data_IF_962539855297
#
_entry.id   IF_962539855297
#
_cell.length_a   1.000
_cell.length_b   1.000
_cell.length_c   1.000
_cell.angle_alpha   90.00
_cell.angle_beta   90.00
_cell.angle_gamma   90.00
#
_symmetry.space_group_name_H-M   'P 1'
#
loop_
_entity.id
_entity.type
_entity.pdbx_description
1 polymer ?
#
# COMPACT_ATOMS: atom_id res chain seq x y z
N UNK A 1 18.14 38.06 -14.25
CA UNK A 1 16.65 37.08 -14.02
C UNK A 1 16.22 37.48 -12.97
N UNK A 2 14.52 37.20 -13.43
CA UNK A 2 13.73 37.70 -12.98
C UNK A 2 13.14 36.89 -11.68
N UNK A 3 13.23 37.24 -10.35
CA UNK A 3 12.63 37.04 -9.29
C UNK A 3 11.06 35.50 -9.35
N UNK A 4 11.23 34.68 -8.88
CA UNK A 4 10.61 33.28 -9.13
C UNK A 4 9.56 34.00 -8.22
N UNK A 5 8.21 34.60 -8.74
CA UNK A 5 7.08 34.45 -7.84
C UNK A 5 6.28 33.21 -8.04
N UNK A 6 6.18 32.23 -6.82
CA UNK A 6 5.19 31.53 -6.76
C UNK A 6 3.90 32.42 -6.61
N UNK A 7 2.71 31.18 -7.42
CA UNK A 7 1.20 32.09 -6.88
C UNK A 7 0.89 30.46 -6.05
N UNK A 8 0.89 30.08 -6.34
CA UNK A 8 0.84 28.29 -5.40
C UNK A 8 1.94 28.00 -4.71
N UNK A 9 1.22 26.83 -3.47
CA UNK A 9 2.07 26.52 -2.55
C UNK A 9 2.82 25.08 -3.83
N UNK A 10 1.94 24.65 -4.45
CA UNK A 10 2.57 23.27 -5.26
C UNK A 10 3.89 23.96 -6.34
N UNK A 11 3.58 25.68 -6.48
CA UNK A 11 5.16 26.01 -7.19
C UNK A 11 6.77 25.95 -6.60
N UNK A 12 6.42 25.83 -5.35
CA UNK A 12 7.37 25.95 -4.43
C UNK A 12 8.32 25.05 -4.03
N UNK A 13 7.47 23.62 -4.55
CA UNK A 13 7.61 21.92 -4.67
C UNK A 13 8.44 21.59 -5.27
N UNK A 14 9.67 22.25 -5.73
CA UNK A 14 10.56 21.28 -7.31
C UNK A 14 10.81 20.05 -7.26
N UNK A 15 11.05 19.56 -8.22
CA UNK A 15 11.79 18.10 -7.81
C UNK A 15 13.14 18.25 -7.89
N UNK A 16 13.48 18.13 -7.01
CA UNK A 16 15.05 18.24 -6.16
C UNK A 16 15.20 16.86 -5.20
N UNK A 17 16.89 17.33 -4.82
CA UNK A 17 17.45 16.63 -3.66
C UNK A 17 16.31 15.74 -2.69
N UNK A 18 15.76 17.09 -2.32
CA UNK A 18 14.89 16.47 -1.24
C UNK A 18 13.60 15.51 -1.64
N UNK A 19 13.38 15.90 -2.86
CA UNK A 19 12.15 15.18 -3.34
C UNK A 19 12.40 13.85 -3.39
N UNK A 20 13.64 13.67 -3.93
CA UNK A 20 14.42 12.50 -4.24
C UNK A 20 14.38 11.55 -2.49
N UNK A 21 15.12 11.73 -1.70
CA UNK A 21 15.64 11.50 -0.85
C UNK A 21 13.63 11.10 -0.27
N UNK A 22 12.90 11.97 -0.12
CA UNK A 22 11.56 11.82 0.59
C UNK A 22 10.91 10.47 0.02
N UNK A 23 11.00 10.37 -1.70
CA UNK A 23 10.43 9.14 -2.58
C UNK A 23 11.19 7.79 -1.95
N UNK A 24 12.57 7.90 -1.84
CA UNK A 24 13.34 6.69 -1.33
C UNK A 24 12.77 5.79 -0.09
N UNK A 25 12.86 7.16 0.74
CA UNK A 25 12.25 6.81 2.41
C UNK A 25 11.16 6.25 2.17
N UNK A 26 9.99 6.78 1.39
CA UNK A 26 8.89 6.57 1.51
C UNK A 26 8.36 4.93 0.89
N UNK A 27 9.59 4.74 0.01
CA UNK A 27 10.08 3.10 -0.74
C UNK A 27 10.47 2.03 0.58
N UNK A 28 10.86 2.50 0.62
CA UNK A 28 11.54 1.63 2.42
C UNK A 28 10.30 1.71 3.10
N UNK A 29 9.79 2.04 3.60
CA UNK A 29 8.37 2.91 4.47
C UNK A 29 7.39 1.60 3.93
N UNK A 30 6.75 1.70 2.69
CA UNK A 30 6.52 1.13 1.92
C UNK A 30 6.53 -0.53 1.76
N UNK A 31 7.92 -0.61 1.77
CA UNK A 31 8.40 -1.96 1.97
C UNK A 31 8.26 -3.03 2.66
N UNK A 32 8.62 -1.66 3.99
CA UNK A 32 8.49 -2.34 5.34
C UNK A 32 7.45 -2.65 5.94
N UNK A 33 6.28 -1.89 5.74
CA UNK A 33 4.76 -2.50 5.98
C UNK A 33 3.76 -3.40 4.90
N UNK A 34 4.45 -3.42 3.91
CA UNK A 34 4.12 -4.30 3.43
C UNK A 34 4.67 -5.82 3.72
N UNK A 35 5.89 -5.74 3.37
CA UNK A 35 6.34 -6.92 4.10
C UNK A 35 6.12 -7.67 5.81
N UNK A 36 5.53 -6.72 6.03
CA UNK A 36 4.88 -7.06 7.69
C UNK A 36 3.28 -7.54 7.36
N UNK A 37 2.58 -6.94 6.62
CA UNK A 37 1.45 -7.44 6.07
C UNK A 37 1.36 -8.64 4.89
N UNK A 38 2.29 -8.93 4.15
CA UNK A 38 2.38 -10.11 3.39
C UNK A 38 3.11 -11.32 3.97
N UNK A 39 3.64 -11.49 4.86
CA UNK A 39 4.50 -12.32 5.87
C UNK A 39 4.24 -13.58 6.05
N UNK A 40 2.57 -13.30 6.25
CA UNK A 40 1.54 -14.45 6.16
C UNK A 40 1.32 -15.31 5.37
N UNK A 41 2.01 -14.82 4.19
CA UNK A 41 1.86 -15.57 2.83
C UNK A 41 2.74 -16.56 2.38
N UNK A 42 3.81 -16.30 3.28
CA UNK A 42 4.97 -17.28 3.20
C UNK A 42 5.57 -18.29 4.72
N UNK A 43 4.77 -17.88 5.51
CA UNK A 43 5.30 -18.05 6.78
C UNK A 43 3.49 -18.90 7.18
N UNK A 44 2.48 -18.42 6.85
CA UNK A 44 1.43 -19.66 6.66
C UNK A 44 1.06 -20.84 5.10
N UNK A 45 2.45 -20.95 4.36
CA UNK A 45 2.34 -21.89 3.81
C UNK A 45 1.96 -23.43 4.10
N UNK A 46 1.11 -23.73 3.88
CA UNK A 46 1.09 -25.62 3.99
C UNK A 46 1.99 -26.40 3.53
N UNK A 47 2.72 -27.17 4.47
CA UNK A 47 3.59 -28.14 3.45
C UNK A 47 2.75 -29.11 3.22
N UNK A 48 3.03 -29.86 1.44
CA UNK A 48 2.00 -30.80 1.35
C UNK A 48 2.43 -32.20 2.03
N UNK A 49 1.73 -32.83 2.72
CA UNK A 49 2.32 -34.27 3.70
C UNK A 49 2.60 -35.46 2.26
N UNK A 50 3.17 -36.14 1.80
CA UNK A 50 3.65 -36.79 0.75
C UNK A 50 3.36 -38.44 1.80
N UNK A 51 4.09 -38.28 2.74
CA UNK A 51 3.54 -39.63 3.21
C UNK A 51 4.51 -39.88 4.73
N UNK A 52 4.57 -41.20 5.51
CA UNK A 52 5.48 -41.01 6.62
C UNK A 52 5.89 -42.74 6.65
N UNK A 53 7.08 -43.04 7.16
CA UNK A 53 7.80 -44.30 6.60
C UNK A 53 7.50 -44.71 5.31
N UNK A 54 6.78 -46.09 4.94
CA UNK A 54 6.65 -46.84 4.24
C UNK A 54 5.11 -46.36 3.33
N UNK A 55 4.36 -45.32 4.10
CA UNK A 55 3.16 -45.20 3.63
C UNK A 55 3.21 -43.66 2.16
N UNK A 56 2.66 -43.59 1.38
CA UNK A 56 2.44 -42.47 0.36
C UNK A 56 1.45 -42.27 0.38
N UNK A 57 1.20 -40.68 0.03
CA UNK A 57 -0.54 -40.40 0.11
C UNK A 57 -0.01 -39.56 -1.43
N UNK A 58 -1.29 -39.91 -2.14
CA UNK A 58 -1.81 -39.25 -3.56
C UNK A 58 -2.39 -37.86 -3.37
N UNK A 59 -3.11 -37.32 -2.53
CA UNK A 59 -3.54 -36.62 -2.47
C UNK A 59 -3.40 -35.83 -0.83
N UNK A 60 -3.71 -34.57 -0.16
CA UNK A 60 -3.52 -33.85 0.99
C UNK A 60 -4.76 -33.90 1.45
N UNK A 61 -6.12 -34.09 1.16
CA UNK A 61 -7.27 -34.97 1.33
C UNK A 61 -6.86 -36.27 2.17
N UNK A 62 -6.31 -37.07 1.18
CA UNK A 62 -6.09 -38.41 1.29
C UNK A 62 -5.35 -38.62 2.75
N UNK A 63 -4.00 -37.58 2.81
CA UNK A 63 -2.97 -37.36 3.91
C UNK A 63 -3.45 -37.47 4.95
N UNK A 64 -4.73 -36.57 5.02
CA UNK A 64 -5.13 -36.01 6.43
C UNK A 64 -6.56 -36.85 7.13
N UNK A 65 -7.07 -37.52 6.14
CA UNK A 65 -8.17 -38.82 6.72
C UNK A 65 -7.09 -40.00 7.18
N UNK A 66 -5.70 -40.00 6.33
CA UNK A 66 -5.56 -41.09 7.08
C UNK A 66 -3.52 -40.72 8.13
N UNK A 67 -4.27 -39.52 8.74
CA UNK A 67 -3.09 -38.91 9.52
C UNK A 67 -2.88 -40.03 10.56
N UNK A 68 -3.37 -40.71 10.84
CA UNK A 68 -3.74 -41.35 12.09
C UNK A 68 -2.73 -42.49 12.09
N UNK A 69 -2.20 -43.27 10.55
CA UNK A 69 -1.39 -44.35 10.58
C UNK A 69 0.06 -43.33 10.62
N UNK A 70 0.29 -42.26 10.31
CA UNK A 70 1.94 -41.82 10.97
C UNK A 70 1.78 -41.10 12.47
N UNK A 71 1.03 -41.84 13.36
CA UNK A 71 1.35 -41.34 14.86
C UNK A 71 2.53 -41.76 15.17
N UNK A 72 3.14 -40.73 15.55
CA UNK A 72 4.69 -40.96 16.33
C UNK A 72 5.91 -41.58 15.21
N UNK A 73 5.34 -41.22 13.90
CA UNK A 73 6.30 -41.38 13.34
C UNK A 73 6.46 -39.65 12.29
N UNK A 74 8.17 -39.79 12.04
CA UNK A 74 8.03 -38.52 11.27
C UNK A 74 7.54 -38.60 9.94
N UNK A 75 7.03 -37.51 9.61
CA UNK A 75 6.23 -37.19 8.08
C UNK A 75 7.20 -36.57 7.57
N UNK A 76 6.91 -37.26 6.16
CA UNK A 76 7.81 -36.74 4.91
C UNK A 76 6.94 -35.76 4.32
N UNK A 77 7.46 -34.54 4.60
CA UNK A 77 6.67 -33.39 4.10
C UNK A 77 7.63 -32.28 2.78
N UNK A 78 7.35 -32.13 2.04
CA UNK A 78 7.51 -31.17 0.78
C UNK A 78 7.28 -30.07 0.74
N UNK A 79 7.75 -28.80 1.58
CA UNK A 79 8.02 -27.56 1.78
C UNK A 79 8.86 -26.58 1.09
N UNK A 80 7.77 -25.79 -0.27
CA UNK A 80 8.91 -24.77 -0.60
C UNK A 80 9.62 -24.17 0.32
N UNK A 81 9.00 -23.45 1.38
CA UNK A 81 9.57 -22.72 2.49
C UNK A 81 9.14 -23.24 3.50
N UNK A 82 10.24 -23.49 4.71
CA UNK A 82 9.64 -23.79 5.94
C UNK A 82 9.01 -22.15 6.81
N UNK A 83 7.81 -22.87 7.15
CA UNK A 83 6.63 -22.17 7.70
C UNK A 83 6.10 -22.29 9.20
N UNK A 84 5.84 -21.97 9.56
CA UNK A 84 4.88 -21.79 10.85
C UNK A 84 4.31 -23.12 11.17
N UNK A 85 3.43 -23.23 10.09
CA UNK A 85 2.57 -24.72 9.93
C UNK A 85 3.41 -25.69 10.03
N UNK A 86 5.04 -26.07 9.35
CA UNK A 86 5.48 -27.19 9.42
C UNK A 86 6.28 -27.30 11.19
N UNK A 87 6.95 -25.73 11.39
CA UNK A 87 7.83 -26.14 13.07
C UNK A 87 6.20 -26.54 13.96
N UNK A 88 4.83 -26.07 14.10
CA UNK A 88 4.01 -26.61 14.97
C UNK A 88 3.21 -27.95 14.67
N UNK A 89 3.33 -28.41 13.62
CA UNK A 89 2.54 -29.73 13.57
C UNK A 89 0.85 -28.57 12.83
N UNK A 90 0.74 -27.92 12.27
CA UNK A 90 -0.66 -27.09 12.06
C UNK A 90 -0.93 -27.88 10.99
N UNK A 91 -1.33 -28.60 10.55
CA UNK A 91 -1.73 -29.66 9.34
C UNK A 91 -3.62 -29.92 9.90
N UNK A 92 -4.06 -30.07 8.61
CA UNK A 92 -5.31 -30.79 8.36
C UNK A 92 -6.03 -30.12 9.64
N UNK A 93 -6.89 -30.78 10.55
CA UNK A 93 -8.08 -29.77 11.23
C UNK A 93 -7.28 -29.00 12.29
N UNK A 94 -6.18 -28.99 12.64
CA UNK A 94 -5.17 -27.40 12.59
C UNK A 94 -5.04 -26.16 11.91
N UNK A 95 -5.52 -26.78 10.94
CA UNK A 95 -5.32 -25.42 9.61
C UNK A 95 -5.89 -24.31 10.41
N UNK A 96 -7.39 -24.22 10.74
CA UNK A 96 -7.74 -23.08 11.11
C UNK A 96 -7.31 -21.88 11.86
N UNK A 97 -6.38 -22.57 13.05
CA UNK A 97 -5.44 -21.49 13.40
C UNK A 97 -4.87 -20.61 12.89
N UNK A 98 -3.88 -20.97 11.90
CA UNK A 98 -2.96 -19.92 10.65
C UNK A 98 -3.81 -19.21 10.13
N UNK A 99 -5.56 -19.60 9.85
CA UNK A 99 -6.78 -18.63 8.76
C UNK A 99 -7.01 -17.80 10.06
N UNK A 100 -7.29 -18.43 11.11
CA UNK A 100 -7.57 -17.57 12.33
C UNK A 100 -6.77 -16.20 13.05
N UNK A 101 -5.46 -16.56 12.37
CA UNK A 101 -4.66 -15.27 12.88
C UNK A 101 -4.28 -14.53 12.08
N UNK A 102 -4.49 -15.50 10.19
CA UNK A 102 -4.56 -14.02 9.11
C UNK A 102 -5.57 -13.24 9.56
N UNK A 103 -7.15 -13.92 9.46
CA UNK A 103 -7.96 -12.84 9.95
C UNK A 103 -8.15 -12.00 10.82
N UNK A 104 -7.31 -12.55 12.29
CA UNK A 104 -6.85 -11.40 13.03
C UNK A 104 -6.16 -10.08 12.50
N UNK A 105 -5.13 -10.65 11.89
CA UNK A 105 -4.07 -9.69 11.23
C UNK A 105 -5.25 -8.60 10.32
N UNK A 106 -5.80 -8.86 9.86
CA UNK A 106 -6.77 -8.34 8.58
C UNK A 106 -7.68 -7.08 9.35
N UNK A 107 -7.80 -7.95 10.84
CA UNK A 107 -9.20 -6.57 11.49
C UNK A 107 -8.23 -5.83 12.09
N UNK A 108 -6.79 -6.07 12.26
CA UNK A 108 -5.27 -5.11 12.71
C UNK A 108 -5.50 -4.40 11.83
N UNK A 109 -5.58 -4.37 10.36
CA UNK A 109 -5.10 -3.58 9.18
C UNK A 109 -6.49 -2.45 9.21
N UNK A 110 -7.53 -3.10 9.55
CA UNK A 110 -8.39 -2.17 9.02
C UNK A 110 -9.11 -1.46 10.05
N UNK A 111 -8.97 -1.80 11.60
CA UNK A 111 -8.92 -0.91 12.67
C UNK A 111 -7.80 0.29 12.98
N UNK A 112 -6.42 0.09 12.50
CA UNK A 112 -5.46 1.03 11.98
C UNK A 112 -5.11 2.21 11.20
N UNK A 113 -6.09 1.34 9.94
CA UNK A 113 -6.55 2.30 8.72
C UNK A 113 -7.30 3.41 9.37
N UNK A 114 -8.25 2.78 10.22
CA UNK A 114 -9.45 4.39 10.46
C UNK A 114 -8.62 4.88 11.79
N UNK A 115 -7.97 4.73 12.53
CA UNK A 115 -7.63 5.35 13.72
C UNK A 115 -6.42 6.57 13.49
N UNK A 116 -5.43 5.62 12.73
CA UNK A 116 -4.04 6.33 12.02
C UNK A 116 -4.58 7.11 10.99
N UNK A 117 -5.35 6.88 10.42
CA UNK A 117 -6.27 7.91 9.21
C UNK A 117 -6.17 9.31 9.73
N UNK A 118 -7.47 8.96 10.67
CA UNK A 118 -7.32 10.27 11.40
C UNK A 118 -6.34 11.05 12.99
N UNK A 119 -5.29 10.16 13.35
CA UNK A 119 -4.30 10.79 13.84
C UNK A 119 -3.06 11.71 13.03
N UNK A 120 -3.15 10.97 11.77
CA UNK A 120 -2.19 11.78 10.64
C UNK A 120 -2.63 13.16 9.78
N UNK A 121 -3.89 12.95 9.87
CA UNK A 121 -4.57 14.53 9.71
C UNK A 121 -4.90 15.59 10.88
N UNK A 122 -4.79 15.06 12.30
CA UNK A 122 -4.56 15.94 13.68
C UNK A 122 -3.24 16.20 13.97
N UNK A 123 -2.45 15.30 13.98
CA UNK A 123 -1.29 15.25 14.65
C UNK A 123 0.10 15.75 13.87
N UNK A 124 -0.21 15.28 12.35
CA UNK A 124 0.85 15.72 11.49
C UNK A 124 1.09 14.43 10.60
N UNK A 125 2.12 13.96 9.90
CA UNK A 125 2.03 13.00 8.67
C UNK A 125 3.08 12.04 9.01
N UNK A 126 4.18 12.57 9.77
CA UNK A 126 5.51 12.16 9.97
C UNK A 126 5.18 11.69 11.46
N UNK A 127 4.73 12.43 12.49
CA UNK A 127 4.81 11.45 13.79
C UNK A 127 4.40 10.35 13.38
N UNK A 128 2.45 10.02 13.01
CA UNK A 128 2.58 8.84 13.05
C UNK A 128 2.87 7.66 12.26
N UNK A 129 3.50 8.33 11.72
CA UNK A 129 4.13 7.22 10.61
C UNK A 129 5.84 6.38 10.85
N UNK A 130 6.25 7.82 11.83
CA UNK A 130 7.28 7.25 12.50
C UNK A 130 7.08 5.95 13.75
N UNK A 131 6.30 6.64 14.58
CA UNK A 131 5.25 5.70 15.41
C UNK A 131 5.12 4.65 15.01
N UNK A 132 4.59 3.94 13.82
CA UNK A 132 4.07 3.30 13.30
C UNK A 132 4.82 2.04 12.93
N UNK A 133 6.16 2.87 12.35
CA UNK A 133 7.60 2.15 11.72
C UNK A 133 7.65 2.22 12.81
N UNK A 134 8.27 2.79 13.52
CA UNK A 134 8.97 1.92 15.22
C UNK A 134 8.29 0.72 15.36
N UNK A 135 7.48 1.43 16.23
CA UNK A 135 5.75 0.22 16.71
C UNK A 135 6.07 -1.25 15.83
N UNK A 136 5.93 -1.12 14.83
CA UNK A 136 5.60 -2.39 13.47
C UNK A 136 7.06 -2.99 13.71
N UNK A 137 8.46 -2.18 13.55
CA UNK A 137 9.80 -2.83 13.59
C UNK A 137 9.68 -3.55 15.22
N UNK A 138 9.91 -2.40 16.12
CA UNK A 138 9.63 -3.12 17.78
C UNK A 138 9.05 -5.00 17.73
N UNK A 139 7.81 -4.62 17.56
CA UNK A 139 7.00 -6.21 17.04
C UNK A 139 7.41 -6.93 16.71
N UNK A 140 8.24 -6.65 15.61
CA UNK A 140 8.49 -8.04 14.33
C UNK A 140 9.51 -8.93 15.33
N UNK A 141 10.46 -7.67 15.97
CA UNK A 141 11.45 -8.94 16.68
C UNK A 141 11.15 -9.38 18.07
N UNK A 142 9.86 -9.38 18.32
CA UNK A 142 9.21 -9.89 19.34
C UNK A 142 8.43 -10.96 19.09
N UNK A 143 8.53 -11.28 17.42
CA UNK A 143 7.06 -12.01 17.03
C UNK A 143 7.34 -13.40 16.94
N UNK A 144 8.39 -13.88 17.69
CA UNK A 144 8.98 -15.36 17.79
C UNK A 144 7.44 -16.04 18.71
N UNK A 145 6.67 -15.58 19.73
CA UNK A 145 6.28 -15.77 20.38
C UNK A 145 4.39 -15.30 20.45
N UNK A 146 3.36 -15.56 19.68
CA UNK A 146 1.85 -15.53 19.43
C UNK A 146 1.54 -14.17 19.02
N UNK A 147 2.23 -12.83 19.17
CA UNK A 147 2.29 -11.34 19.42
C UNK A 147 2.17 -10.82 17.81
N UNK A 148 2.56 -11.97 16.70
CA UNK A 148 2.08 -11.47 15.71
C UNK A 148 1.10 -10.97 14.98
N UNK A 149 -0.29 -11.20 15.80
CA UNK A 149 -1.48 -10.37 15.39
C UNK A 149 -1.29 -8.64 15.99
N UNK A 150 -0.74 -8.00 16.78
CA UNK A 150 -0.55 -7.33 17.48
C UNK A 150 0.29 -6.28 16.63
N UNK A 151 1.44 -6.85 15.91
CA UNK A 151 2.12 -6.31 14.90
C UNK A 151 1.60 -5.32 13.86
N UNK A 152 0.26 -6.03 13.33
CA UNK A 152 -0.46 -5.12 12.36
C UNK A 152 -1.64 -3.94 12.37
N UNK A 153 -2.13 -3.81 13.82
CA UNK A 153 -2.74 -2.74 14.29
C UNK A 153 -2.27 -1.64 14.00
N UNK A 154 -0.58 -1.79 14.33
CA UNK A 154 0.39 0.01 13.22
C UNK A 154 0.83 -0.38 12.30
N UNK A 155 0.01 -0.80 11.42
CA UNK A 155 0.59 -0.51 9.89
C UNK A 155 -0.23 0.22 9.27
N UNK A 156 0.23 0.70 8.58
CA UNK A 156 -0.67 1.84 7.84
C UNK A 156 -0.05 2.95 6.75
N UNK A 157 -0.42 2.04 5.34
CA UNK A 157 0.09 2.08 4.19
C UNK A 157 -0.59 3.48 3.50
N UNK A 158 -1.56 4.29 3.83
CA UNK A 158 -2.24 5.43 3.79
C UNK A 158 -1.28 6.76 4.00
N UNK A 159 -0.54 6.79 5.33
CA UNK A 159 0.40 7.96 5.93
C UNK A 159 1.20 8.23 4.73
N UNK A 160 2.08 6.86 4.83
CA UNK A 160 3.10 7.00 3.62
C UNK A 160 2.89 7.82 2.14
N UNK A 161 1.52 7.19 1.66
CA UNK A 161 1.10 7.60 0.10
C UNK A 161 1.16 9.10 0.54
N UNK A 162 0.07 9.47 1.46
CA UNK A 162 0.04 11.39 1.52
C UNK A 162 1.20 11.93 2.16
N UNK A 163 1.78 11.07 2.38
CA UNK A 163 3.40 11.92 2.96
C UNK A 163 4.74 12.60 1.81
N UNK A 164 3.77 11.35 1.26
CA UNK A 164 4.81 11.58 0.00
C UNK A 164 4.22 12.41 -1.39
N UNK A 165 2.93 12.30 -1.58
CA UNK A 165 2.29 13.34 -2.44
C UNK A 165 2.24 14.71 -1.91
N UNK A 166 2.25 14.75 -0.99
CA UNK A 166 2.22 16.41 0.04
C UNK A 166 3.69 16.97 -0.31
N UNK A 167 4.69 16.29 -0.20
CA UNK A 167 5.98 16.28 -0.49
C UNK A 167 6.65 16.93 -2.06
N UNK A 168 6.03 16.10 -3.00
CA UNK A 168 6.14 15.68 -4.18
C UNK A 168 5.54 16.82 -5.53
N UNK A 169 5.78 17.45 -6.23
CA UNK A 169 5.16 18.27 -7.29
C UNK A 169 4.63 18.02 -8.05
N UNK A 170 3.15 18.62 -8.15
CA UNK A 170 1.83 17.90 -8.67
C UNK A 170 1.52 17.52 -10.02
N UNK A 171 3.13 17.83 -11.27
CA UNK A 171 3.33 17.92 -12.43
C UNK A 171 3.73 16.51 -12.42
N UNK A 172 4.61 15.54 -11.11
CA UNK A 172 5.56 14.25 -11.46
C UNK A 172 4.33 13.41 -10.17
N UNK A 173 3.25 14.22 -9.30
CA UNK A 173 2.66 13.37 -8.47
C UNK A 173 2.03 11.87 -9.27
N UNK A 174 1.55 12.27 -9.96
CA UNK A 174 0.98 10.75 -10.97
C UNK A 174 2.15 9.91 -11.17
N UNK A 175 3.21 9.85 -12.33
CA UNK A 175 4.53 9.20 -12.01
C UNK A 175 5.13 8.79 -10.88
N UNK A 176 5.12 9.69 -9.52
CA UNK A 176 5.77 8.89 -8.81
C UNK A 176 4.85 8.19 -8.04
N UNK A 177 3.52 8.34 -7.57
CA UNK A 177 2.69 7.67 -7.51
C UNK A 177 2.39 6.00 -8.11
N UNK A 178 3.01 6.09 -9.03
CA UNK A 178 2.79 4.36 -9.86
C UNK A 178 4.09 4.05 -9.89
N UNK A 179 5.32 5.44 -9.98
CA UNK A 179 6.84 3.99 -9.99
C UNK A 179 7.00 3.94 -8.18
N UNK A 180 6.27 4.41 -7.39
CA UNK A 180 6.73 3.97 -6.00
C UNK A 180 5.03 3.77 -5.25
N UNK A 181 5.02 2.51 -5.28
CA UNK A 181 3.52 2.01 -4.68
C UNK A 181 3.58 0.89 -4.48
N UNK A 182 2.70 0.05 -3.91
CA UNK A 182 2.60 -1.05 -3.69
C UNK A 182 3.47 -2.46 -4.09
N UNK A 183 2.83 -2.38 -5.80
CA UNK A 183 3.67 -3.40 -6.40
C UNK A 183 4.97 -3.57 -6.55
N UNK A 184 5.81 -2.89 -6.74
CA UNK A 184 7.29 -2.94 -7.31
C UNK A 184 7.79 -4.16 -5.72
N UNK A 185 7.13 -3.77 -4.26
CA UNK A 185 7.74 -4.13 -2.96
C UNK A 185 6.88 -5.62 -2.93
N UNK A 186 6.14 -6.24 -3.81
CA UNK A 186 5.73 -7.30 -3.79
C UNK A 186 7.14 -8.46 -4.59
N UNK A 187 7.37 -8.01 -5.53
CA UNK A 187 8.78 -8.38 -6.44
C UNK A 187 9.68 -8.64 -5.22
N UNK A 188 10.31 -7.76 -4.68
CA UNK A 188 11.29 -7.71 -3.37
C UNK A 188 11.10 -8.35 -2.38
N UNK A 189 10.19 -8.82 -1.78
CA UNK A 189 9.26 -9.42 -0.89
C UNK A 189 9.77 -11.07 -1.54
N UNK A 190 9.37 -11.34 -2.57
CA UNK A 190 9.12 -12.84 -3.38
C UNK A 190 10.52 -12.99 -3.70
N UNK A 191 11.30 -12.45 -3.95
CA UNK A 191 12.95 -12.32 -3.95
C UNK A 191 13.53 -12.96 -2.53
N UNK A 192 13.08 -12.11 -1.35
CA UNK A 192 13.66 -12.08 -0.08
C UNK A 192 13.17 -13.33 0.49
N UNK A 193 11.93 -13.66 0.02
CA UNK A 193 11.48 -15.19 0.42
C UNK A 193 11.96 -16.24 -0.16
N UNK A 194 12.04 -16.22 -1.02
CA UNK A 194 13.53 -17.28 -1.98
C UNK A 194 14.42 -17.07 -1.35
N UNK A 195 15.58 -16.54 -1.25
CA UNK A 195 16.67 -16.47 -0.53
C UNK A 195 16.88 -16.46 1.27
N UNK A 196 15.87 -15.96 1.70
CA UNK A 196 15.24 -16.73 3.07
C UNK A 196 14.26 -17.40 3.72
N UNK A 197 14.32 -18.72 2.89
CA UNK A 197 13.45 -19.98 3.06
C UNK A 197 13.24 -20.64 4.26
N UNK A 198 13.18 -19.54 5.44
CA UNK A 198 13.08 -19.99 6.85
C UNK A 198 12.30 -18.76 7.56
N UNK A 199 11.27 -19.10 8.23
CA UNK A 199 9.92 -17.71 8.68
C UNK A 199 10.83 -17.15 9.65
N UNK A 200 11.48 -17.84 10.43
CA UNK A 200 12.17 -16.67 11.18
C UNK A 200 13.53 -15.64 10.70
N UNK A 201 14.07 -16.67 9.94
CA UNK A 201 15.25 -15.57 9.12
C UNK A 201 14.69 -14.16 8.18
N UNK A 202 13.39 -14.88 7.52
CA UNK A 202 12.94 -13.55 6.99
C UNK A 202 11.93 -12.70 7.89
N UNK A 203 11.15 -13.38 9.05
CA UNK A 203 10.71 -12.04 9.92
C UNK A 203 12.18 -11.44 10.72
N UNK A 204 12.85 -11.98 10.98
CA UNK A 204 14.61 -10.93 11.15
C UNK A 204 14.69 -10.08 10.17
N UNK A 205 14.58 -10.55 8.95
CA UNK A 205 14.99 -9.55 7.61
C UNK A 205 13.52 -8.44 7.36
N UNK A 206 12.60 -9.10 7.45
CA UNK A 206 11.71 -7.90 7.53
C UNK A 206 11.81 -6.68 9.20
N UNK A 207 12.15 -7.34 10.18
CA UNK A 207 12.36 -6.24 11.36
C UNK A 207 13.55 -5.13 10.58
N UNK A 208 14.17 -6.07 10.12
CA UNK A 208 15.46 -4.84 9.81
C UNK A 208 15.37 -3.89 8.53
N UNK A 209 14.30 -3.97 8.29
CA UNK A 209 13.85 -3.22 6.87
C UNK A 209 13.03 -1.86 7.53
N UNK A 210 13.13 -2.36 8.66
CA UNK A 210 11.92 -0.98 9.32
C UNK A 210 13.32 -0.02 10.08
N UNK A 211 14.76 -0.19 9.88
CA UNK A 211 15.46 0.65 10.10
C UNK A 211 16.07 1.69 9.67
N UNK A 212 16.18 1.81 8.15
CA UNK A 212 15.97 3.13 7.56
C UNK A 212 14.79 3.87 7.81
N UNK A 213 13.85 3.73 8.44
CA UNK A 213 12.93 4.88 9.15
C UNK A 213 13.64 6.02 9.99
N UNK A 214 14.41 5.42 10.44
CA UNK A 214 15.00 6.48 11.56
C UNK A 214 15.85 7.17 10.91
N UNK A 215 16.04 7.24 9.10
CA UNK A 215 16.03 8.40 8.43
C UNK A 215 15.49 9.27 8.23
N UNK A 216 13.92 8.85 8.27
CA UNK A 216 12.65 9.76 8.03
C UNK A 216 12.75 10.61 9.29
N UNK A 217 13.15 10.23 10.21
CA UNK A 217 12.93 10.83 11.61
C UNK A 217 13.91 12.53 11.29
N UNK A 218 14.57 12.45 10.41
CA UNK A 218 15.47 13.92 10.25
C UNK A 218 14.54 14.46 8.88
N UNK A 219 13.73 14.22 8.15
CA UNK A 219 12.88 14.84 7.68
C UNK A 219 12.42 15.57 7.90
N UNK A 220 11.32 16.89 7.27
CA UNK A 220 10.97 17.63 7.58
C UNK A 220 9.29 17.26 7.58
N UNK A 221 8.34 18.34 8.64
CA UNK A 221 6.93 17.45 8.32
C UNK A 221 6.16 17.88 6.94
N UNK A 222 5.43 17.18 6.52
CA UNK A 222 4.35 18.17 5.09
C UNK A 222 4.57 19.63 4.96
N UNK A 223 4.94 20.74 4.63
CA UNK A 223 4.58 21.71 4.27
C UNK A 223 3.14 22.46 4.20
N UNK A 224 2.39 21.07 3.61
CA UNK A 224 1.03 21.57 3.21
C UNK A 224 0.03 21.15 4.29
N UNK A 225 0.43 20.90 5.42
CA UNK A 225 -0.32 20.24 6.66
C UNK A 225 -0.02 21.27 7.49
N UNK A 226 0.92 21.85 7.93
CA UNK A 226 2.18 22.93 8.85
C UNK A 226 0.88 24.45 7.89
N UNK A 227 0.20 24.28 6.36
CA UNK A 227 -0.25 25.79 6.15
C UNK A 227 -1.52 25.83 6.77
N UNK A 228 -1.99 24.38 6.45
CA UNK A 228 -3.25 23.55 6.83
C UNK A 228 -3.64 23.91 8.10
N UNK A 229 -3.10 23.35 8.96
CA UNK A 229 -2.67 24.24 10.74
C UNK A 229 -2.63 25.38 11.24
N UNK A 230 -2.32 26.61 10.25
CA UNK A 230 -1.75 27.98 10.90
C UNK A 230 -0.62 27.98 11.19
N UNK A 231 0.47 26.73 11.16
CA UNK A 231 1.63 26.78 11.74
C UNK A 231 2.64 27.23 10.62
N UNK A 232 2.61 28.91 10.03
CA UNK A 232 3.28 29.34 9.15
C UNK A 232 4.66 29.69 9.38
N UNK A 233 4.97 29.88 10.69
CA UNK A 233 6.80 30.41 10.75
C UNK A 233 7.31 28.78 10.40
N UNK A 234 6.43 27.42 11.01
CA UNK A 234 7.27 25.95 11.09
C UNK A 234 7.37 25.41 9.24
N UNK A 235 6.30 26.03 8.52
CA UNK A 235 5.90 26.27 7.12
C UNK A 235 6.94 26.93 6.60
N UNK A 236 7.27 27.59 6.46
CA UNK A 236 8.32 29.23 5.96
C UNK A 236 9.62 28.15 6.38
N UNK A 237 10.22 27.78 7.89
CA UNK A 237 11.23 26.94 7.96
C UNK A 237 11.78 25.76 7.34
N UNK A 238 10.19 25.19 6.81
CA UNK A 238 10.51 23.87 5.89
C UNK A 238 10.83 23.51 4.97
N UNK A 239 10.28 25.11 3.97
CA UNK A 239 10.08 25.81 2.53
C UNK A 239 11.86 25.61 2.28
N UNK A 240 11.93 26.39 3.46
CA UNK A 240 13.99 27.24 3.51
C UNK A 240 14.69 26.24 3.48
N UNK A 241 14.21 25.83 4.31
CA UNK A 241 15.30 23.96 4.03
C UNK A 241 15.50 23.32 3.40
N UNK A 242 13.83 22.78 2.99
CA UNK A 242 13.70 22.33 1.15
C UNK A 242 14.93 22.72 0.22
N UNK A 243 14.86 24.36 0.06
CA UNK A 243 15.03 25.32 -1.01
C UNK A 243 16.89 24.68 -0.88
N UNK A 244 17.20 24.77 0.64
CA UNK A 244 18.76 24.59 0.58
C UNK A 244 18.89 23.66 0.63
N UNK A 245 18.04 22.55 0.63
CA UNK A 245 18.90 21.18 0.60
C UNK A 245 18.78 20.87 -0.96
N UNK A 246 17.83 21.41 -1.79
CA UNK A 246 17.74 21.24 -3.38
C UNK A 246 19.22 22.23 -4.28
N UNK A 247 20.04 22.96 -3.32
CA UNK A 247 21.06 23.84 -4.06
C UNK A 247 20.50 24.84 -4.27
N UNK A 248 19.26 25.37 -4.30
CA UNK A 248 18.66 26.82 -4.32
C UNK A 248 18.67 27.40 -3.04
N UNK A 249 19.73 28.47 -3.01
CA UNK A 249 20.15 29.12 -2.34
C UNK A 249 18.81 30.23 -2.82
N UNK A 250 18.23 30.27 -3.09
CA UNK A 250 16.67 30.96 -3.72
C UNK A 250 16.55 32.18 -2.89
N UNK A 251 16.78 33.62 -3.63
CA UNK A 251 16.41 34.80 -3.17
C UNK A 251 14.50 34.73 -2.93
N UNK A 252 14.39 34.20 -2.15
CA UNK A 252 12.86 33.94 -1.65
C UNK A 252 13.01 35.02 -1.18
N UNK A 253 12.21 36.22 -1.53
CA UNK A 253 11.46 37.28 -0.58
C UNK A 253 10.88 36.66 0.37
N UNK A 254 11.49 36.69 1.47
CA UNK A 254 10.35 36.01 2.86
C UNK A 254 9.45 36.59 3.23
N UNK A 255 9.17 37.67 3.11
CA UNK A 255 8.22 38.64 3.26
C UNK A 255 6.93 37.99 2.03
N UNK A 256 7.41 37.80 0.71
CA UNK A 256 6.78 36.95 -0.04
C UNK A 256 6.12 35.78 0.02
N UNK A 257 7.16 35.24 0.75
CA UNK A 257 6.36 33.92 1.18
C UNK A 257 5.63 33.75 1.95
N UNK A 258 6.35 34.38 3.17
CA UNK A 258 4.42 34.90 4.29
C UNK A 258 3.17 34.99 4.21
N UNK A 259 3.02 36.07 2.85
CA UNK A 259 1.98 36.56 2.27
C UNK A 259 1.18 34.98 1.62
N UNK A 260 2.26 34.59 0.91
CA UNK A 260 1.39 33.57 0.17
C UNK A 260 1.19 32.09 1.23
N UNK A 261 1.70 31.52 1.77
CA UNK A 261 1.76 30.77 3.31
C UNK A 261 0.16 31.55 3.98
N UNK A 262 0.21 32.68 4.19
CA UNK A 262 -1.04 33.45 4.92
C UNK A 262 -2.50 33.22 3.81
N UNK A 263 -1.98 33.69 2.69
CA UNK A 263 -3.51 33.38 1.85
C UNK A 263 -3.72 32.02 1.64
N UNK A 264 -2.76 30.83 1.29
CA UNK A 264 -3.07 29.51 1.38
C UNK A 264 -3.71 28.93 2.53
N UNK A 265 -3.26 29.58 3.72
CA UNK A 265 -4.11 29.46 4.90
C UNK A 265 -5.61 29.55 4.89
N UNK A 266 -5.59 31.10 4.63
CA UNK A 266 -7.24 31.66 4.28
C UNK A 266 -7.85 30.99 3.82
N UNK A 267 -7.35 30.27 2.42
CA UNK A 267 -7.66 29.42 1.94
C UNK A 267 -8.11 28.69 2.06
N UNK A 268 -7.44 27.50 2.84
CA UNK A 268 -7.77 26.44 3.53
C UNK A 268 -8.96 26.68 5.10
N UNK A 269 -9.02 27.81 5.66
CA UNK A 269 -10.00 28.35 6.59
C UNK A 269 -11.13 28.39 5.89
N UNK A 270 -11.46 28.84 5.07
CA UNK A 270 -12.71 29.27 4.42
C UNK A 270 -13.57 27.78 3.83
N UNK A 271 -12.11 27.33 3.16
CA UNK A 271 -12.74 26.00 2.64
C UNK A 271 -13.06 25.09 3.73
N UNK A 272 -12.80 24.90 5.48
CA UNK A 272 -12.86 24.25 6.18
C UNK A 272 -13.38 24.56 7.25
N UNK A 273 -14.65 25.98 7.49
CA UNK A 273 -15.53 26.69 7.53
C UNK A 273 -16.91 25.89 7.06
N UNK A 274 -16.98 26.10 5.30
CA UNK A 274 -17.65 25.30 4.21
C UNK A 274 -17.57 24.32 5.00
N UNK A 275 -17.29 23.48 5.82
CA UNK A 275 -17.08 22.14 5.96
C UNK A 275 -18.32 21.63 6.52
N UNK A 276 -19.43 21.38 6.38
CA UNK A 276 -20.38 20.20 6.80
C UNK A 276 -20.07 18.72 7.16
N UNK A 277 -20.06 18.26 8.25
CA UNK A 277 -19.71 16.89 8.88
C UNK A 277 -19.77 16.15 7.99
N UNK A 278 -19.64 14.99 8.08
CA UNK A 278 -19.47 13.17 7.29
C UNK A 278 -20.88 13.17 6.81
N UNK A 279 -21.93 13.59 7.41
CA UNK A 279 -23.00 13.18 7.38
C UNK A 279 -24.04 14.12 5.63
N UNK A 280 -23.39 14.95 5.84
CA UNK A 280 -23.40 15.51 4.83
C UNK A 280 -23.03 15.54 3.13
N UNK A 281 -22.12 14.66 3.04
CA UNK A 281 -21.77 13.79 2.31
C UNK A 281 -23.01 12.81 1.29
N UNK A 282 -23.26 12.45 2.29
CA UNK A 282 -24.54 11.47 1.86
C UNK A 282 -25.76 11.93 1.93
N UNK A 283 -26.01 13.19 2.22
CA UNK A 283 -27.48 13.69 1.79
C UNK A 283 -27.44 14.32 0.28
N UNK A 284 -26.00 14.86 -0.38
CA UNK A 284 -26.16 15.07 -1.60
C UNK A 284 -25.97 14.42 -2.84
N UNK A 285 -26.97 14.10 -3.38
CA UNK A 285 -27.20 12.90 -4.51
C UNK A 285 -25.86 13.03 -5.41
N UNK A 286 -25.52 14.37 -5.79
CA UNK A 286 -24.61 13.92 -6.74
C UNK A 286 -23.32 14.18 -6.22
N UNK A 287 -23.13 13.58 -4.51
CA UNK A 287 -21.78 12.99 -3.74
C UNK A 287 -22.05 11.69 -3.65
N UNK A 288 -22.68 11.81 -3.44
CA UNK A 288 -23.57 10.04 -2.91
C UNK A 288 -23.12 9.00 -3.84
N UNK A 289 -23.65 9.18 -4.64
CA UNK A 289 -23.51 8.55 -5.95
C UNK A 289 -21.72 8.02 -6.10
N UNK A 290 -21.40 9.18 -6.43
CA UNK A 290 -19.86 8.72 -7.73
C UNK A 290 -19.02 8.41 -5.88
N UNK A 291 -19.33 8.67 -4.86
CA UNK A 291 -18.71 8.44 -3.69
C UNK A 291 -18.86 6.61 -3.37
N UNK A 292 -20.20 6.10 -3.48
CA UNK A 292 -20.40 4.93 -3.50
C UNK A 292 -19.83 3.96 -4.75
N UNK A 293 -19.98 4.59 -5.83
CA UNK A 293 -18.90 3.79 -6.89
C UNK A 293 -17.78 3.44 -6.44
N UNK A 294 -17.36 4.74 -6.10
CA UNK A 294 -15.84 4.51 -5.75
C UNK A 294 -15.46 3.68 -4.77
N UNK A 295 -16.16 3.48 -3.78
CA UNK A 295 -15.95 2.88 -2.36
C UNK A 295 -15.92 0.97 -3.07
N UNK A 296 -17.39 1.39 -3.81
CA UNK A 296 -17.68 -0.17 -4.26
C UNK A 296 -16.23 -0.54 -4.94
N UNK A 297 -15.78 0.28 -6.10
CA UNK A 297 -14.79 -0.05 -6.57
C UNK A 297 -13.53 -0.78 -5.93
N UNK A 298 -13.34 0.05 -4.91
CA UNK A 298 -12.31 0.06 -4.02
C UNK A 298 -12.43 -1.30 -3.05
N UNK A 299 -13.56 -1.50 -3.04
CA UNK A 299 -13.87 -2.71 -2.05
C UNK A 299 -13.86 -3.97 -3.14
N UNK A 300 -14.19 -4.18 -4.41
CA UNK A 300 -13.97 -5.25 -5.27
C UNK A 300 -12.41 -5.30 -5.32
N UNK A 301 -11.94 -4.19 -5.42
CA UNK A 301 -10.39 -4.28 -5.73
C UNK A 301 -9.39 -5.30 -4.77
N UNK A 302 -9.76 -4.51 -3.58
CA UNK A 302 -9.09 -5.17 -2.30
C UNK A 302 -8.92 -6.42 -2.21
N UNK A 303 -10.83 -6.55 -2.19
CA UNK A 303 -11.38 -8.09 -2.10
C UNK A 303 -10.43 -9.43 -2.89
N UNK A 304 -10.51 -8.93 -4.33
CA UNK A 304 -9.22 -9.60 -5.05
C UNK A 304 -8.18 -9.44 -4.40
N UNK A 305 -7.45 -8.41 -4.19
CA UNK A 305 -6.27 -8.20 -4.36
C UNK A 305 -6.19 -8.90 -3.26
N UNK A 306 -6.67 -9.36 -1.91
CA UNK A 306 -5.95 -10.04 -0.74
C UNK A 306 -6.53 -11.46 -0.66
N UNK A 307 -7.93 -11.92 -2.11
CA UNK A 307 -8.07 -12.92 -2.18
C UNK A 307 -7.16 -13.98 -3.01
N UNK A 308 -6.24 -12.86 -4.45
CA UNK A 308 -5.10 -13.57 -4.57
C UNK A 308 -4.23 -14.22 -4.02
N UNK A 309 -4.12 -12.89 -3.11
CA UNK A 309 -2.63 -12.49 -2.15
C UNK A 309 -1.99 -13.81 -1.20
N UNK A 310 -3.92 -14.10 -0.56
CA UNK A 310 -3.49 -15.47 0.56
C UNK A 310 -3.86 -16.92 -0.41
N UNK A 311 -4.03 -16.38 -1.73
CA UNK A 311 -4.38 -18.31 -2.10
C UNK A 311 -3.35 -18.13 -3.35
N UNK A 312 -2.51 -17.74 -2.87
CA UNK A 312 -0.46 -17.59 -3.64
C UNK A 312 -0.35 -19.20 -3.80
N UNK A 313 -0.70 -19.87 -2.54
CA UNK A 313 -0.37 -21.22 -2.71
C UNK A 313 -1.16 -22.27 -3.09
N UNK A 314 -2.58 -21.84 -3.50
CA UNK A 314 -3.08 -22.85 -4.53
C UNK A 314 -2.80 -22.79 -5.96
N UNK A 315 -2.40 -21.49 -6.40
CA UNK A 315 -1.79 -21.88 -7.75
C UNK A 315 -0.22 -22.86 -8.12
N UNK A 316 -0.39 -23.56 -8.98
CA UNK A 316 1.06 -24.64 -9.63
C UNK A 316 1.90 -24.13 -9.36
N UNK A 317 3.17 -24.38 -9.02
CA UNK A 317 4.52 -24.33 -9.30
C UNK A 317 5.43 -23.44 -7.81
N UNK A 318 6.31 -22.79 -7.79
CA UNK A 318 7.10 -21.87 -6.82
C UNK A 318 6.07 -21.22 -6.22
N UNK A 319 5.58 -21.24 -4.97
CA UNK A 319 5.09 -19.54 -4.29
C UNK A 319 6.24 -18.38 -4.31
N UNK A 320 7.43 -18.35 -5.14
CA UNK A 320 8.42 -17.18 -5.09
C UNK A 320 7.79 -16.69 -6.71
N UNK A 321 7.96 -17.90 -7.37
CA UNK A 321 7.75 -17.27 -8.64
C UNK A 321 6.20 -16.46 -9.07
N UNK A 322 5.56 -17.41 -8.23
CA UNK A 322 3.78 -16.51 -8.62
C UNK A 322 4.13 -15.05 -7.64
N UNK A 323 4.44 -15.34 -6.91
CA UNK A 323 4.89 -14.16 -5.98
C UNK A 323 5.12 -12.98 -7.23
N UNK A 324 6.30 -12.76 -7.63
CA UNK A 324 7.19 -12.23 -8.36
C UNK A 324 6.30 -11.86 -9.87
N UNK A 325 5.87 -12.84 -9.98
CA UNK A 325 5.01 -12.73 -12.11
C UNK A 325 3.92 -11.64 -11.65
N UNK A 326 3.24 -12.29 -10.13
CA UNK A 326 1.91 -11.16 -9.68
C UNK A 326 2.38 -9.72 -9.58
N UNK A 327 3.69 -9.67 -8.52
CA UNK A 327 4.03 -8.23 -8.43
C UNK A 327 4.50 -7.33 -9.78
N UNK A 328 5.11 -8.15 -10.96
CA UNK A 328 5.67 -7.88 -12.19
C UNK A 328 4.88 -7.25 -13.22
N UNK A 329 3.55 -8.25 -12.93
CA UNK A 329 2.66 -7.68 -13.98
C UNK A 329 1.99 -6.31 -13.36
N UNK A 330 1.92 -6.47 -12.11
CA UNK A 330 0.89 -5.07 -11.00
C UNK A 330 1.98 -4.00 -11.57
N UNK A 331 3.12 -4.00 -11.28
CA UNK A 331 4.36 -3.15 -11.50
C UNK A 331 4.24 -2.44 -12.85
N UNK A 332 4.24 -3.76 -13.87
CA UNK A 332 4.42 -3.11 -15.54
C UNK A 332 3.48 -2.62 -15.79
N UNK A 333 1.81 -2.81 -15.51
CA UNK A 333 0.85 -1.97 -15.30
C UNK A 333 0.38 -1.00 -14.95
N UNK A 334 1.15 -0.50 -13.96
CA UNK A 334 1.35 0.75 -12.91
C UNK A 334 2.12 1.72 -13.96
N UNK A 335 3.42 1.55 -14.11
CA UNK A 335 4.21 1.96 -14.83
C UNK A 335 3.62 2.37 -16.11
N UNK A 336 2.58 1.33 -16.83
CA UNK A 336 2.43 1.93 -17.93
C UNK A 336 1.09 3.18 -18.29
N UNK A 337 0.30 2.75 -16.87
CA UNK A 337 -0.73 4.00 -17.24
C UNK A 337 -0.15 5.14 -16.36
N UNK A 338 0.88 5.16 -15.50
CA UNK A 338 1.60 6.62 -15.40
C UNK A 338 2.32 7.02 -16.31
N UNK A 339 2.52 6.14 -17.49
CA UNK A 339 3.19 6.86 -18.75
C UNK A 339 2.22 7.27 -19.61
N UNK A 340 1.42 7.05 -19.82
CA UNK A 340 0.16 6.57 -20.65
C UNK A 340 -0.24 8.41 -19.99
N UNK A 341 -0.12 8.73 -18.57
CA UNK A 341 -1.04 9.51 -18.30
C UNK A 341 0.18 11.03 -18.19
N UNK A 342 1.37 10.58 -18.53
CA UNK A 342 2.33 11.17 -18.73
C UNK A 342 2.50 12.06 -20.06
N UNK A 343 2.28 11.16 -20.97
CA UNK A 343 2.16 11.43 -22.41
C UNK A 343 1.13 11.70 -23.20
N UNK A 344 -0.45 11.63 -22.50
CA UNK A 344 -1.16 11.69 -23.03
C UNK A 344 -2.64 12.58 -22.27
N UNK A 345 -2.31 14.03 -22.68
CA UNK A 345 -3.29 15.06 -22.10
C UNK A 345 -5.19 14.44 -22.31
N UNK A 346 -5.39 13.64 -23.53
CA UNK A 346 -5.91 12.97 -23.74
C UNK A 346 -6.72 12.23 -22.84
N UNK A 347 -5.85 11.57 -22.26
CA UNK A 347 -6.40 10.27 -21.57
C UNK A 347 -6.49 10.17 -20.47
N UNK A 348 -8.25 10.99 -20.29
CA UNK A 348 -8.75 11.57 -19.40
C UNK A 348 -8.24 10.68 -17.88
N UNK A 349 -8.32 10.95 -16.89
CA UNK A 349 -8.74 10.20 -15.49
C UNK A 349 -9.51 9.36 -15.60
N UNK A 350 -10.70 10.17 -15.35
CA UNK A 350 -11.84 9.51 -16.03
C UNK A 350 -12.16 8.02 -16.68
N UNK A 351 -11.74 8.38 -18.11
CA UNK A 351 -11.85 7.59 -19.35
C UNK A 351 -10.73 6.27 -18.49
N UNK A 352 -9.65 7.01 -18.22
CA UNK A 352 -8.77 5.40 -17.62
C UNK A 352 -9.60 4.81 -16.43
N UNK A 353 -10.60 5.24 -15.45
CA UNK A 353 -11.31 4.88 -14.60
C UNK A 353 -12.51 3.78 -15.00
N UNK A 354 -13.03 4.63 -16.20
CA UNK A 354 -14.30 3.77 -16.75
C UNK A 354 -14.08 2.56 -17.74
N UNK A 355 -12.71 3.10 -18.07
CA UNK A 355 -12.42 1.90 -19.35
C UNK A 355 -11.79 0.48 -18.27
N UNK A 356 -11.17 0.88 -17.38
CA UNK A 356 -10.82 0.00 -16.35
C UNK A 356 -12.05 -1.02 -15.56
N UNK A 357 -13.15 -0.25 -15.33
CA UNK A 357 -14.17 -0.88 -14.84
C UNK A 357 -14.74 -1.77 -15.66
N UNK A 358 -15.04 -1.38 -17.14
CA UNK A 358 -15.58 -2.17 -18.29
C UNK A 358 -14.96 -2.88 -18.50
N UNK A 359 -13.45 -3.03 -18.52
CA UNK A 359 -12.82 -4.50 -18.80
C UNK A 359 -13.13 -5.47 -17.76
N UNK A 360 -13.12 -4.85 -16.28
CA UNK A 360 -13.60 -5.26 -15.27
C UNK A 360 -14.80 -6.53 -15.37
N UNK A 361 -16.02 -5.68 -15.58
CA UNK A 361 -17.38 -6.58 -15.72
C UNK A 361 -17.47 -6.96 -16.99
N UNK A 362 -16.72 -7.38 -17.83
CA UNK A 362 -16.43 -8.28 -18.81
C UNK A 362 -15.55 -9.37 -18.35
N UNK A 363 -14.19 -9.17 -17.23
CA UNK A 363 -13.43 -10.23 -16.84
C UNK A 363 -14.45 -11.25 -15.52
N UNK A 364 -15.48 -10.31 -15.37
CA UNK A 364 -16.70 -11.17 -14.32
C UNK A 364 -17.55 -12.28 -15.45
N UNK A 365 -18.46 -11.34 -16.08
CA UNK A 365 -19.05 -12.48 -17.26
C UNK A 365 -18.13 -13.64 -17.76
N UNK A 366 -17.08 -13.83 -17.78
CA UNK A 366 -16.16 -14.67 -18.05
C UNK A 366 -16.13 -15.83 -16.75
N UNK A 367 -16.00 -15.31 -16.18
CA UNK A 367 -15.85 -15.94 -14.39
C UNK A 367 -17.44 -17.07 -14.48
N UNK A 368 -18.21 -16.46 -14.78
CA UNK A 368 -19.96 -17.23 -14.67
C UNK A 368 -20.02 -18.39 -15.64
N UNK A 369 -18.93 -18.27 -16.68
CA UNK A 369 -18.91 -19.38 -17.78
C UNK A 369 -18.21 -20.72 -17.07
N UNK A 370 -18.61 -21.82 -16.71
CA UNK A 370 -17.83 -23.00 -16.30
C UNK A 370 -17.28 -23.59 -17.58
N UNK A 371 -16.41 -23.33 -17.27
CA UNK A 371 -15.33 -23.97 -18.27
C UNK A 371 -14.14 -24.66 -17.10
N UNK A 372 -13.89 -25.91 -16.90
CA UNK A 372 -12.66 -26.82 -16.63
C UNK A 372 -11.81 -26.55 -17.26
N UNK A 373 -10.89 -25.21 -17.63
CA UNK A 373 -9.86 -25.18 -18.50
C UNK A 373 -9.26 -23.78 -18.56
N UNK A 374 -9.88 -23.35 -17.53
CA UNK A 374 -8.51 -22.08 -17.53
C UNK A 374 -8.22 -21.25 -16.01
N UNK A 375 -6.99 -21.94 -16.48
CA UNK A 375 -5.72 -21.76 -14.75
C UNK A 375 -5.01 -20.27 -15.19
N UNK A 376 -4.77 -20.23 -16.22
CA UNK A 376 -3.55 -19.16 -16.23
C UNK A 376 -4.06 -17.88 -16.91
N UNK A 377 -4.75 -17.65 -18.28
CA UNK A 377 -5.13 -16.81 -19.17
C UNK A 377 -6.13 -15.76 -18.11
N UNK A 378 -6.75 -16.47 -17.21
CA UNK A 378 -8.14 -15.75 -16.50
C UNK A 378 -7.11 -15.12 -15.60
N UNK A 379 -6.41 -15.39 -14.27
CA UNK A 379 -5.71 -14.71 -13.19
C UNK A 379 -4.88 -13.79 -13.88
N UNK A 380 -4.47 -13.64 -15.00
CA UNK A 380 -3.09 -12.91 -15.34
C UNK A 380 -4.49 -11.70 -15.78
N UNK A 381 -5.92 -11.95 -16.89
CA UNK A 381 -6.22 -10.86 -16.45
C UNK A 381 -7.01 -10.42 -15.49
N UNK A 382 -7.60 -11.48 -14.32
CA UNK A 382 -7.57 -10.57 -13.47
C UNK A 382 -7.11 -9.68 -12.26
N UNK A 383 -5.55 -10.34 -12.48
CA UNK A 383 -4.83 -9.30 -11.58
C UNK A 383 -4.20 -7.89 -12.58
N UNK A 384 -4.45 -7.93 -14.11
CA UNK A 384 -3.76 -6.74 -14.87
C UNK A 384 -5.06 -5.69 -14.46
N UNK A 385 -6.33 -6.49 -14.15
CA UNK A 385 -7.42 -5.98 -13.90
C UNK A 385 -7.64 -4.83 -12.49
N UNK A 386 -7.13 -5.49 -11.78
CA UNK A 386 -7.44 -5.51 -10.05
C UNK A 386 -6.13 -4.10 -9.95
N UNK A 387 -5.12 -4.81 -10.80
CA UNK A 387 -3.88 -3.38 -10.48
C UNK A 387 -4.47 -1.85 -11.52
N UNK A 388 -4.90 -1.87 -12.33
CA UNK A 388 -5.78 -1.42 -13.12
C UNK A 388 -6.86 -0.55 -12.42
N UNK A 389 -8.05 -1.34 -11.40
CA UNK A 389 -8.62 -0.67 -11.02
C UNK A 389 -7.83 0.19 -9.58
N UNK A 390 -7.23 -0.61 -8.85
CA UNK A 390 -6.33 0.24 -7.82
C UNK A 390 -6.02 1.08 -8.08
N UNK A 391 -5.08 1.74 -9.40
CA UNK A 391 -4.49 2.58 -9.98
C UNK A 391 -5.37 3.88 -10.09
N UNK A 392 -6.31 3.32 -11.11
CA UNK A 392 -7.48 4.66 -11.05
C UNK A 392 -8.28 5.22 -9.98
N UNK A 393 -8.46 3.68 -9.11
CA UNK A 393 -9.14 4.39 -8.33
C UNK A 393 -8.21 5.62 -6.89
N UNK A 394 -6.87 5.67 -6.78
CA UNK A 394 -5.95 5.98 -5.91
C UNK A 394 -5.65 7.32 -7.41
N UNK A 395 -5.73 7.62 -8.44
CA UNK A 395 -6.07 9.02 -9.06
C UNK A 395 -7.43 9.82 -8.67
N UNK A 396 -8.47 8.66 -8.82
CA UNK A 396 -9.88 9.56 -8.91
C UNK A 396 -9.76 10.19 -6.93
N UNK A 397 -9.08 9.84 -6.39
CA UNK A 397 -8.85 10.08 -4.53
C UNK A 397 -8.61 11.57 -4.70
N UNK A 398 -7.35 11.53 -5.36
CA UNK A 398 -6.26 12.52 -5.61
C UNK A 398 -6.73 13.60 -6.20
N UNK A 399 -7.55 13.14 -7.13
CA UNK A 399 -8.26 14.42 -8.56
C UNK A 399 -9.71 14.75 -7.97
N UNK A 400 -10.21 14.23 -7.38
CA UNK A 400 -12.02 14.63 -6.39
C UNK A 400 -11.59 15.53 -5.51
N UNK A 401 -10.24 15.26 -4.67
CA UNK A 401 -10.22 16.94 -4.11
C UNK A 401 -9.59 18.32 -4.79
N UNK A 402 -8.67 18.03 -5.52
CA UNK A 402 -8.31 19.07 -6.75
C UNK A 402 -9.74 19.84 -7.59
N UNK A 403 -10.38 18.95 -8.35
CA UNK A 403 -11.60 19.65 -8.78
C UNK A 403 -12.77 20.46 -8.14
N UNK A 404 -12.91 20.58 -7.14
CA UNK A 404 -13.32 21.01 -5.91
C UNK A 404 -13.21 22.67 -5.80
N UNK A 405 -11.82 22.58 -5.17
CA UNK A 405 -11.03 23.42 -4.88
C UNK A 405 -11.12 24.48 -5.60
N UNK A 406 -10.95 23.89 -7.33
CA UNK A 406 -11.20 25.18 -8.21
C UNK A 406 -12.63 25.75 -8.86
N UNK A 407 -13.22 24.58 -8.59
CA UNK A 407 -14.68 24.96 -8.78
C UNK A 407 -15.90 25.44 -8.02
N UNK A 408 -15.45 25.72 -6.72
CA UNK A 408 -15.90 26.35 -5.27
C UNK A 408 -15.09 27.73 -5.63
N UNK A 409 -14.31 27.91 -6.19
CA UNK A 409 -13.63 29.32 -6.42
C UNK A 409 -13.54 30.38 -7.34
N UNK A 410 -14.97 29.13 -8.00
CA UNK A 410 -15.12 30.70 -9.16
C UNK A 410 -16.67 30.70 -9.19
#
# INVERSE_FOLDING_TARGET
MQPFIPHHLDDIIVFGKHTILVCLLSELALLSQLSNTMYMVYAGATPVIKGCGDVTFTSMNDACDNLNLCEGIPLDLDSQFYSINEEWDLYCNKRYLERRSTSFQMLGVMIGSLTFGEIGSSFGRKKPLLFCLLMSGLLSLVAENIFLCFNVIVTNFRIVVVYMLENVPIKSRMWINTAISYSPNVIVLGIMAYFFQHWRSLTLVVAALHIPAVALMYLNESPRWLVQKGKIREARQVILDIARMDGKKTKINETTLDLLLQREHDRFEIMGKARNTYRHVFQKRGLAFPLFVISFSFFCGVMINYGNMFNLNALSGSIYLNSILIGSLRYSTNLFCGFLDYKFTCFGRKTAHTACQMIWLRCLRTFFIPVKTLTTWCCTLQETTVSLLTVANEVILITTYRKRIVLETN
#
